data_IF_447286037654
#
_entry.id   IF_447286037654
#
_cell.length_a   1.000
_cell.length_b   1.000
_cell.length_c   1.000
_cell.angle_alpha   90.00
_cell.angle_beta   90.00
_cell.angle_gamma   90.00
#
_symmetry.space_group_name_H-M   'P 1'
#
loop_
_entity.id
_entity.type
_entity.pdbx_description
1 polymer ?
#
# COMPACT_ATOMS: atom_id res chain seq x y z
N UNK A 1 -31.71 -14.37 -26.41
CA UNK A 1 -29.66 -14.85 -25.81
C UNK A 1 -29.04 -13.64 -25.76
N UNK A 2 -28.46 -13.03 -26.93
CA UNK A 2 -27.62 -11.90 -26.50
C UNK A 2 -27.42 -11.00 -25.84
N UNK A 3 -28.95 -10.41 -25.41
CA UNK A 3 -28.60 -9.69 -24.46
C UNK A 3 -28.33 -9.89 -22.84
N UNK A 4 -28.76 -10.99 -22.30
CA UNK A 4 -28.48 -11.62 -21.60
C UNK A 4 -27.13 -11.89 -21.18
N UNK A 5 -26.10 -12.53 -22.41
CA UNK A 5 -24.59 -12.54 -21.99
C UNK A 5 -24.09 -11.34 -21.86
N UNK A 6 -24.38 -10.36 -22.93
CA UNK A 6 -24.42 -9.07 -22.64
C UNK A 6 -23.82 -8.23 -21.34
N UNK A 7 -25.19 -8.64 -20.84
CA UNK A 7 -25.85 -8.27 -19.42
C UNK A 7 -24.35 -8.57 -18.17
N UNK A 8 -24.26 -10.39 -18.45
CA UNK A 8 -23.25 -10.96 -17.49
C UNK A 8 -22.05 -10.52 -17.80
N UNK A 9 -21.57 -10.06 -19.47
CA UNK A 9 -19.95 -9.82 -19.71
C UNK A 9 -19.67 -8.41 -18.69
N UNK A 10 -20.63 -7.56 -19.30
CA UNK A 10 -20.90 -6.07 -18.28
C UNK A 10 -20.58 -6.20 -16.91
N UNK A 11 -21.39 -6.85 -16.26
CA UNK A 11 -21.51 -7.38 -14.86
C UNK A 11 -19.95 -7.57 -13.97
N UNK A 12 -19.70 -8.66 -14.67
CA UNK A 12 -18.50 -8.84 -14.99
C UNK A 12 -16.91 -7.98 -14.66
N UNK A 13 -17.13 -7.83 -16.10
CA UNK A 13 -16.45 -6.15 -16.23
C UNK A 13 -16.67 -5.35 -14.98
N UNK A 14 -17.55 -5.01 -14.62
CA UNK A 14 -17.56 -4.33 -13.69
C UNK A 14 -17.10 -4.40 -12.52
N UNK A 15 -17.41 -5.79 -12.27
CA UNK A 15 -17.02 -6.00 -10.77
C UNK A 15 -15.20 -6.30 -10.58
N UNK A 16 -14.86 -6.53 -11.63
CA UNK A 16 -13.22 -6.77 -11.89
C UNK A 16 -12.40 -5.57 -11.64
N UNK A 17 -13.36 -4.44 -12.81
CA UNK A 17 -12.96 -2.90 -12.39
C UNK A 17 -12.81 -2.34 -11.18
N UNK A 18 -13.94 -2.85 -10.09
CA UNK A 18 -14.39 -2.07 -8.80
C UNK A 18 -12.93 -2.89 -8.08
N UNK A 19 -12.92 -4.05 -8.01
CA UNK A 19 -11.98 -4.86 -7.14
C UNK A 19 -10.41 -4.44 -7.05
N UNK A 20 -10.41 -4.11 -8.99
CA UNK A 20 -8.74 -3.60 -8.78
C UNK A 20 -8.55 -2.18 -8.61
N UNK A 21 -10.13 -1.34 -8.10
CA UNK A 21 -9.93 0.06 -7.27
C UNK A 21 -9.45 -0.05 -5.83
N UNK A 22 -10.54 -1.17 -5.29
CA UNK A 22 -10.17 -1.02 -3.57
C UNK A 22 -8.97 -1.93 -3.66
N UNK A 23 -8.39 -3.22 -3.85
CA UNK A 23 -7.10 -3.62 -4.39
C UNK A 23 -5.94 -2.23 -4.00
N UNK A 24 -5.94 -1.72 -4.90
CA UNK A 24 -4.61 -0.41 -5.20
C UNK A 24 -4.54 0.67 -4.33
N UNK A 25 -6.23 1.21 -3.75
CA UNK A 25 -6.09 2.20 -2.47
C UNK A 25 -6.02 1.72 -1.13
N UNK A 26 -6.05 -0.08 -0.90
CA UNK A 26 -5.70 -0.14 0.23
C UNK A 26 -4.40 -0.29 0.62
N UNK A 27 -3.50 -0.34 -0.32
CA UNK A 27 -1.99 -0.20 -0.32
C UNK A 27 -1.32 0.65 -0.36
N UNK A 28 -1.74 1.81 -0.18
CA UNK A 28 -1.31 3.21 -0.60
C UNK A 28 -1.47 4.31 1.13
N UNK A 29 -2.44 4.05 1.92
CA UNK A 29 -2.45 4.36 2.91
C UNK A 29 -1.17 3.01 4.61
N UNK A 30 -0.95 2.38 3.41
CA UNK A 30 -0.30 1.28 4.95
C UNK A 30 1.05 1.58 5.57
N UNK A 31 1.90 2.59 4.48
CA UNK A 31 3.17 2.89 4.47
C UNK A 31 3.69 4.48 4.52
N UNK A 32 2.86 5.05 5.28
CA UNK A 32 3.21 6.74 5.18
C UNK A 32 3.14 6.73 6.80
N UNK A 33 3.60 6.24 7.46
CA UNK A 33 4.11 6.88 9.45
C UNK A 33 4.30 8.63 8.40
N UNK A 34 3.19 9.41 8.72
CA UNK A 34 2.85 10.76 8.23
C UNK A 34 3.97 11.55 8.98
N UNK A 35 4.75 10.86 9.68
CA UNK A 35 6.07 11.86 10.44
C UNK A 35 7.13 12.76 9.88
N UNK A 36 7.10 13.80 9.67
CA UNK A 36 8.40 14.32 9.01
C UNK A 36 9.57 13.83 8.32
N UNK A 37 10.56 13.80 7.74
CA UNK A 37 11.73 13.06 7.60
C UNK A 37 13.36 13.92 8.67
N UNK A 38 13.81 12.91 9.58
CA UNK A 38 13.95 11.54 9.50
C UNK A 38 13.36 10.41 9.60
N UNK A 39 12.14 10.72 10.51
CA UNK A 39 11.51 9.28 10.54
C UNK A 39 10.10 9.15 9.41
N UNK A 40 9.87 7.91 9.36
CA UNK A 40 9.49 7.31 8.13
C UNK A 40 9.59 7.50 6.55
N UNK A 41 11.47 7.52 7.03
CA UNK A 41 12.00 7.33 5.53
C UNK A 41 11.91 6.09 5.48
N UNK A 42 11.95 5.18 4.18
CA UNK A 42 12.52 4.12 3.98
C UNK A 42 13.74 3.58 3.73
N UNK A 43 13.78 2.28 4.72
CA UNK A 43 14.92 1.81 5.16
C UNK A 43 15.56 0.57 4.93
N UNK A 44 16.50 -0.18 4.87
CA UNK A 44 16.85 -1.55 4.24
C UNK A 44 17.72 -1.50 5.11
N UNK A 45 18.24 -1.00 6.48
CA UNK A 45 19.11 -1.12 7.81
C UNK A 45 18.78 -0.09 8.46
N UNK A 46 19.21 0.05 10.17
CA UNK A 46 19.50 1.00 11.05
C UNK A 46 20.51 1.78 10.22
N UNK A 47 21.03 1.84 9.89
CA UNK A 47 22.51 2.69 9.15
C UNK A 47 21.71 3.75 7.98
N UNK A 48 20.81 3.31 7.61
CA UNK A 48 19.94 4.55 6.61
C UNK A 48 19.28 5.52 7.35
N UNK A 49 19.41 5.00 8.66
CA UNK A 49 18.50 6.27 9.92
C UNK A 49 19.26 6.91 10.41
N UNK A 50 18.63 7.76 10.50
CA UNK A 50 19.59 9.27 11.49
C UNK A 50 18.90 9.66 13.04
N UNK A 51 19.48 9.89 14.29
CA UNK A 51 19.07 10.87 15.03
C UNK A 51 17.65 11.66 14.71
N UNK A 52 16.83 11.96 15.83
CA UNK A 52 16.39 10.90 16.25
C UNK A 52 15.59 9.62 15.94
N UNK A 53 15.26 9.39 14.96
CA UNK A 53 14.93 7.98 14.47
C UNK A 53 16.34 6.81 14.31
N UNK A 54 16.58 5.88 15.17
CA UNK A 54 17.78 4.83 14.61
C UNK A 54 17.32 3.72 13.61
N UNK A 55 16.27 3.26 14.31
CA UNK A 55 15.85 2.06 14.04
C UNK A 55 15.00 2.08 12.92
N UNK A 56 15.38 0.71 12.48
CA UNK A 56 14.64 0.96 11.05
C UNK A 56 13.60 -0.84 10.92
N UNK A 57 12.60 -0.30 11.07
CA UNK A 57 11.43 -1.23 11.91
C UNK A 57 10.60 -1.38 10.53
N UNK A 58 10.22 -2.44 10.47
CA UNK A 58 8.99 -2.75 9.84
C UNK A 58 8.67 -4.25 9.50
N UNK A 59 7.86 -5.36 8.39
CA UNK A 59 6.82 -6.34 9.30
C UNK A 59 6.77 -7.23 7.89
N UNK A 60 6.15 -8.08 7.59
CA UNK A 60 6.10 -8.86 6.71
C UNK A 60 5.27 -8.12 6.02
N UNK A 61 4.03 -7.22 6.25
CA UNK A 61 3.09 -6.77 5.52
C UNK A 61 3.01 -5.21 5.85
N UNK A 62 4.09 -4.26 6.35
CA UNK A 62 4.64 -3.36 5.92
C UNK A 62 6.11 -3.08 5.78
N UNK A 63 6.20 -2.31 4.55
CA UNK A 63 7.52 -1.55 4.90
C UNK A 63 8.18 -0.86 5.48
N UNK A 64 9.61 -1.25 5.50
CA UNK A 64 10.39 -0.83 6.48
C UNK A 64 10.78 0.63 6.62
N UNK A 65 10.77 1.24 7.68
CA UNK A 65 11.10 2.57 8.17
C UNK A 65 11.85 3.22 9.35
N UNK A 66 12.00 4.43 8.86
CA UNK A 66 13.13 4.65 10.29
C UNK A 66 11.97 5.20 11.50
N UNK A 67 12.26 4.79 12.68
CA UNK A 67 11.63 4.54 14.08
C UNK A 67 12.62 5.16 14.96
N UNK A 68 12.00 5.76 15.79
CA UNK A 68 13.04 6.26 17.70
C UNK A 68 13.51 5.16 17.99
#
# INVERSE_FOLDING_TARGET
>A
MMRALTIVLISVLLLECLYLAECQGKHKDRDTDRRPPPCSQVCDSPRDCRPPCPRCDGGWWTSYQCKE
#
